data_IF_187048957489
#
_entry.id   IF_187048957489
#
_cell.length_a   1.000
_cell.length_b   1.000
_cell.length_c   1.000
_cell.angle_alpha   90.00
_cell.angle_beta   90.00
_cell.angle_gamma   90.00
#
_symmetry.space_group_name_H-M   'P 1'
#
loop_
_entity.id
_entity.type
_entity.pdbx_description
1 polymer ?
#
# COMPACT_ATOMS: atom_id res chain seq x y z
N UNK A 1 -26.67 -7.09 52.01
CA UNK A 1 -26.16 -7.48 50.95
C UNK A 1 -27.35 -6.30 49.95
N UNK A 2 -26.71 -5.00 49.42
CA UNK A 2 -27.64 -3.77 48.64
C UNK A 2 -27.99 -4.88 46.82
N UNK A 3 -29.47 -5.02 47.30
CA UNK A 3 -30.49 -5.28 45.92
C UNK A 3 -29.99 -4.04 45.09
N UNK A 4 -30.24 -4.29 43.59
CA UNK A 4 -29.56 -3.27 42.70
C UNK A 4 -31.51 -3.16 42.63
N UNK A 5 -32.18 -2.13 42.44
CA UNK A 5 -33.42 -1.42 42.39
C UNK A 5 -33.44 -0.67 40.84
N UNK A 6 -32.59 -1.59 39.69
CA UNK A 6 -32.40 -0.69 38.40
C UNK A 6 -33.39 -1.38 37.25
N UNK A 7 -33.95 -1.24 36.47
CA UNK A 7 -34.33 -1.75 35.29
C UNK A 7 -33.16 -1.96 34.56
N UNK A 8 -33.21 -2.87 33.96
CA UNK A 8 -32.20 -3.34 32.99
C UNK A 8 -31.61 -2.15 31.81
N UNK A 9 -32.19 -1.63 31.46
CA UNK A 9 -32.21 -0.46 30.63
C UNK A 9 -31.30 1.12 31.25
N UNK A 10 -31.60 0.92 32.66
CA UNK A 10 -30.80 1.86 33.78
C UNK A 10 -29.51 1.69 33.59
N UNK A 11 -28.97 -0.34 33.82
CA UNK A 11 -28.04 -0.66 34.07
C UNK A 11 -27.05 -0.67 33.02
N UNK A 12 -27.90 -0.97 31.88
CA UNK A 12 -26.78 -0.95 30.34
C UNK A 12 -26.46 0.86 29.98
N UNK A 13 -27.73 1.86 30.48
CA UNK A 13 -26.90 3.27 30.53
C UNK A 13 -25.78 3.25 31.12
N UNK A 14 -25.81 3.21 32.36
CA UNK A 14 -24.74 3.45 33.43
C UNK A 14 -23.26 2.62 33.03
N UNK A 15 -23.62 1.38 32.81
CA UNK A 15 -22.66 0.75 31.97
C UNK A 15 -22.19 1.17 30.70
N UNK A 16 -22.41 1.86 30.05
CA UNK A 16 -22.18 2.55 29.02
C UNK A 16 -21.48 3.96 28.96
N UNK A 17 -22.19 4.28 30.62
CA UNK A 17 -21.49 5.72 30.91
C UNK A 17 -20.26 5.37 31.20
N UNK A 18 -20.09 4.42 32.42
CA UNK A 18 -18.85 3.97 32.89
C UNK A 18 -18.01 3.42 32.35
N UNK A 19 -18.23 3.09 31.15
CA UNK A 19 -17.41 2.13 30.30
C UNK A 19 -17.06 3.39 28.86
N UNK A 20 -17.76 4.41 29.30
CA UNK A 20 -16.95 5.67 28.14
C UNK A 20 -17.18 5.16 26.99
N UNK A 21 -18.28 4.19 26.11
CA UNK A 21 -18.70 3.91 25.44
C UNK A 21 -19.52 4.83 24.45
N UNK A 22 -19.51 6.10 24.48
CA UNK A 22 -20.29 6.95 24.03
C UNK A 22 -20.67 6.43 22.68
N UNK A 23 -19.55 6.68 21.52
CA UNK A 23 -19.41 6.77 20.44
C UNK A 23 -18.49 5.66 19.76
N UNK A 24 -19.09 4.44 19.84
CA UNK A 24 -18.43 3.12 18.89
C UNK A 24 -18.71 3.91 17.53
N UNK A 25 -18.21 4.82 16.75
CA UNK A 25 -18.21 5.19 15.50
C UNK A 25 -17.76 3.74 14.56
N UNK A 26 -19.04 3.68 13.49
CA UNK A 26 -18.79 2.21 13.00
C UNK A 26 -17.55 2.60 12.09
N UNK A 27 -16.44 1.72 12.06
CA UNK A 27 -15.08 2.00 11.46
C UNK A 27 -15.65 2.25 10.12
N UNK A 28 -15.84 3.31 9.45
CA UNK A 28 -16.13 4.02 7.88
C UNK A 28 -15.50 3.15 6.91
N UNK A 29 -15.61 2.36 6.01
CA UNK A 29 -15.36 1.19 5.12
C UNK A 29 -14.38 2.33 4.38
N UNK A 30 -13.22 2.16 4.39
CA UNK A 30 -12.45 3.42 3.64
C UNK A 30 -12.30 1.97 2.44
N UNK A 31 -13.08 1.95 2.05
CA UNK A 31 -13.02 1.29 0.12
C UNK A 31 -11.70 1.70 -0.14
N UNK A 32 -10.41 0.88 -0.03
CA UNK A 32 -9.46 1.34 -0.50
C UNK A 32 -9.35 1.65 -2.12
N UNK A 33 -9.16 3.11 -2.45
CA UNK A 33 -9.81 3.75 -3.71
C UNK A 33 -8.20 3.09 -4.69
N UNK A 34 -8.66 2.16 -5.72
CA UNK A 34 -7.65 1.31 -6.33
C UNK A 34 -6.77 2.85 -6.62
N UNK A 35 -5.15 3.12 -6.44
CA UNK A 35 -4.64 3.90 -6.29
C UNK A 35 -4.35 3.86 -8.39
N UNK A 36 -4.43 4.95 -8.94
CA UNK A 36 -4.81 4.48 -10.50
C UNK A 36 -3.01 4.54 -10.94
N UNK A 37 -2.56 3.87 -11.69
CA UNK A 37 -1.20 3.58 -12.37
C UNK A 37 -1.05 4.30 -12.93
N UNK A 38 0.40 5.19 -13.05
CA UNK A 38 1.09 6.34 -13.80
C UNK A 38 1.45 5.75 -14.86
N UNK A 39 0.95 6.46 -15.56
CA UNK A 39 1.82 6.16 -17.29
C UNK A 39 3.35 6.01 -16.89
N UNK A 40 3.93 5.32 -17.52
CA UNK A 40 5.44 5.28 -17.18
C UNK A 40 6.23 5.97 -18.61
N UNK A 41 6.92 6.51 -18.45
CA UNK A 41 8.12 8.13 -18.99
C UNK A 41 8.37 6.97 -20.35
N UNK A 42 8.80 7.87 -21.62
CA UNK A 42 9.65 7.07 -22.29
C UNK A 42 10.84 6.28 -21.94
N UNK A 43 11.55 7.30 -21.42
CA UNK A 43 13.16 6.71 -20.49
C UNK A 43 12.46 5.68 -19.96
N UNK A 44 11.89 5.53 -19.02
CA UNK A 44 11.31 4.10 -17.82
C UNK A 44 11.27 2.77 -18.75
N UNK A 45 10.41 3.14 -19.71
CA UNK A 45 9.89 1.69 -21.05
C UNK A 45 11.06 1.21 -21.62
N UNK A 46 11.86 2.33 -22.56
CA UNK A 46 13.03 1.74 -23.19
C UNK A 46 14.35 1.04 -22.21
N UNK A 47 14.01 1.84 -20.88
CA UNK A 47 15.31 1.29 -20.00
C UNK A 47 14.49 -0.31 -19.44
N UNK A 48 13.30 -0.34 -19.54
CA UNK A 48 12.63 -1.70 -19.05
C UNK A 48 13.44 -2.83 -20.24
N UNK A 49 13.54 -2.27 -21.26
CA UNK A 49 13.45 -3.02 -22.80
C UNK A 49 15.10 -3.61 -22.57
N UNK A 50 15.79 -2.50 -22.35
CA UNK A 50 17.32 -3.22 -22.67
C UNK A 50 18.01 -3.92 -21.42
N UNK A 51 16.99 -3.72 -20.45
CA UNK A 51 17.45 -4.50 -19.03
C UNK A 51 16.97 -6.30 -18.90
N UNK A 52 15.59 -6.10 -19.86
CA UNK A 52 15.24 -7.04 -20.29
C UNK A 52 15.65 -8.04 -21.40
N UNK A 53 16.57 -7.38 -22.49
CA UNK A 53 17.70 -7.84 -23.13
C UNK A 53 18.83 -8.35 -22.46
N UNK A 54 19.13 -7.64 -21.64
CA UNK A 54 20.35 -7.59 -21.10
C UNK A 54 20.67 -9.00 -20.13
N UNK A 55 19.59 -9.26 -19.25
CA UNK A 55 19.11 -10.07 -18.43
C UNK A 55 19.23 -11.70 -18.91
N UNK A 56 18.41 -11.63 -20.62
CA UNK A 56 18.61 -12.56 -21.48
C UNK A 56 20.06 -13.42 -21.59
N UNK A 57 20.23 -12.19 -22.33
CA UNK A 57 21.71 -12.19 -22.80
C UNK A 57 22.85 -12.48 -21.85
N UNK A 58 22.74 -12.50 -21.10
CA UNK A 58 23.93 -12.65 -19.34
C UNK A 58 23.16 -13.08 -18.28
N UNK A 59 22.87 -14.19 -18.18
CA UNK A 59 22.32 -14.49 -16.80
C UNK A 59 22.95 -14.99 -15.55
N UNK A 60 24.44 -15.19 -15.79
CA UNK A 60 24.99 -15.27 -14.61
C UNK A 60 25.71 -14.08 -14.24
N UNK A 61 25.43 -13.15 -14.80
CA UNK A 61 26.18 -11.70 -14.03
C UNK A 61 25.20 -10.97 -13.45
N UNK A 62 25.88 -10.00 -12.62
CA UNK A 62 25.47 -9.78 -11.49
C UNK A 62 24.58 -8.57 -11.63
N UNK A 63 23.19 -8.00 -11.60
CA UNK A 63 22.06 -7.19 -11.91
C UNK A 63 22.66 -5.75 -11.61
N UNK A 64 23.51 -5.66 -10.67
CA UNK A 64 24.22 -4.15 -11.26
C UNK A 64 24.58 -3.46 -11.68
N UNK A 65 25.58 -5.08 -12.54
CA UNK A 65 26.31 -4.38 -13.57
C UNK A 65 25.71 -4.20 -14.97
N UNK A 66 24.56 -5.13 -15.05
CA UNK A 66 24.04 -5.15 -16.13
C UNK A 66 22.47 -3.80 -16.03
N UNK A 67 22.12 -3.23 -15.00
CA UNK A 67 21.73 -1.79 -14.73
C UNK A 67 22.51 -0.56 -15.22
N UNK A 68 23.66 -0.57 -15.05
CA UNK A 68 24.80 0.16 -15.07
C UNK A 68 25.24 0.00 -16.60
N UNK A 69 24.84 -0.76 -17.64
CA UNK A 69 25.15 -1.03 -19.42
C UNK A 69 23.69 -0.54 -19.42
N UNK A 70 22.35 -1.19 -18.74
CA UNK A 70 21.49 -0.91 -19.53
C UNK A 70 20.95 1.25 -19.57
N UNK A 71 21.25 1.58 -18.51
CA UNK A 71 21.09 3.29 -18.33
C UNK A 71 22.11 4.02 -19.44
N UNK A 72 23.13 3.36 -20.13
CA UNK A 72 24.34 3.65 -20.87
C UNK A 72 23.35 3.25 -22.14
N UNK A 73 22.79 2.50 -22.19
CA UNK A 73 22.38 1.96 -23.96
C UNK A 73 21.22 3.03 -24.04
N UNK A 74 20.32 3.36 -22.42
CA UNK A 74 19.16 3.97 -22.87
C UNK A 74 19.01 5.11 -23.21
N UNK A 75 20.78 5.72 -22.81
CA UNK A 75 20.90 7.21 -23.06
C UNK A 75 21.22 7.49 -24.33
N UNK A 76 22.09 6.49 -24.75
CA UNK A 76 22.13 6.36 -26.36
C UNK A 76 21.07 5.98 -27.21
N UNK A 77 19.49 5.69 -26.99
CA UNK A 77 19.07 5.15 -27.87
C UNK A 77 17.97 7.05 -27.72
N UNK A 78 17.94 7.21 -26.69
CA UNK A 78 17.40 8.47 -26.69
C UNK A 78 17.81 10.26 -26.82
N UNK A 79 18.95 9.90 -26.72
CA UNK A 79 19.99 11.21 -27.50
C UNK A 79 20.22 11.12 -29.05
#
# INVERSE_FOLDING_TARGET
MATITLSLEEYEALRDMAMNNHSRSEPIPIAAAKKKRRKVSKYSREFGRQLKALKKKHPRSKISGLMKRAHRLTKKKLK
#
